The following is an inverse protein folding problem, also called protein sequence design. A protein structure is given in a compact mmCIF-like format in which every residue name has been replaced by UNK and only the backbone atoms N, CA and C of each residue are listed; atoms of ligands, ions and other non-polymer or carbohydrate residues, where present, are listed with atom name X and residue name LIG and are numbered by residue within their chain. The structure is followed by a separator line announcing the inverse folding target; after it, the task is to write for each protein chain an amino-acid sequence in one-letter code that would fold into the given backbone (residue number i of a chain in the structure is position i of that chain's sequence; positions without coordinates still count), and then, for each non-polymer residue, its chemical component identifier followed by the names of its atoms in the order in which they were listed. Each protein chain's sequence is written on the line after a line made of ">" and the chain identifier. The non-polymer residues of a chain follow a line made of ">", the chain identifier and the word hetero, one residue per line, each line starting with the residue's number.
data_IF_582477836083
#
_entry.id   IF_582477836083
#
_cell.length_a   1.000
_cell.length_b   1.000
_cell.length_c   1.000
_cell.angle_alpha   90.00
_cell.angle_beta   90.00
_cell.angle_gamma   90.00
#
_symmetry.space_group_name_H-M   'P 1'
#
loop_
_entity.id
_entity.type
_entity.pdbx_description
1 polymer ?
#
# COMPACT_ATOMS: atom_id res chain seq x y z
N UNK A 1 20.36 -3.68 7.42
CA UNK A 1 19.25 -3.64 8.60
C UNK A 1 17.34 -4.09 8.36
N UNK A 2 17.23 -4.40 8.82
CA UNK A 2 15.02 -4.30 8.71
C UNK A 2 14.42 -2.77 8.72
N UNK A 3 13.86 -2.43 7.94
CA UNK A 3 13.29 -0.92 8.61
C UNK A 3 12.47 -1.40 9.78
N UNK A 4 12.19 -0.59 10.52
CA UNK A 4 11.15 -0.53 11.93
C UNK A 4 9.65 -0.15 11.09
N UNK A 5 8.78 -1.18 11.61
CA UNK A 5 7.73 -0.39 11.28
C UNK A 5 7.15 0.87 11.39
N UNK A 6 6.60 1.84 10.71
CA UNK A 6 6.26 3.00 10.55
C UNK A 6 5.85 3.72 12.28
N UNK A 7 5.85 4.69 12.82
CA UNK A 7 5.25 5.37 13.88
C UNK A 7 3.58 5.52 13.39
N UNK A 8 2.69 4.91 14.29
CA UNK A 8 0.96 5.48 13.91
C UNK A 8 0.21 5.89 15.24
N UNK A 9 -0.93 7.30 15.11
CA UNK A 9 -1.48 6.77 16.21
C UNK A 9 -2.43 6.17 16.45
N UNK A 10 -2.56 5.49 18.13
CA UNK A 10 -3.24 4.77 18.37
C UNK A 10 -4.75 5.05 18.74
N UNK A 11 -4.91 6.31 18.64
CA UNK A 11 -6.28 6.70 19.25
C UNK A 11 -7.52 7.04 18.03
N UNK A 12 -6.91 6.98 16.84
CA UNK A 12 -8.01 6.57 16.01
C UNK A 12 -8.29 5.35 15.63
N UNK A 13 -7.39 4.84 15.59
CA UNK A 13 -7.62 3.06 15.99
C UNK A 13 -8.60 2.58 16.76
N UNK A 14 -8.25 3.29 17.94
CA UNK A 14 -9.09 2.46 19.40
C UNK A 14 -10.35 2.43 19.74
N UNK A 15 -10.79 3.88 18.45
CA UNK A 15 -12.48 3.99 18.19
C UNK A 15 -13.09 2.72 17.30
N UNK A 16 -12.52 1.86 16.61
CA UNK A 16 -12.48 1.12 15.42
C UNK A 16 -12.93 1.75 13.82
N UNK A 17 -12.34 3.18 14.01
CA UNK A 17 -13.27 4.06 13.17
C UNK A 17 -12.17 3.65 11.84
N UNK A 18 -10.81 3.24 12.18
CA UNK A 18 -10.04 3.39 11.21
C UNK A 18 -9.74 1.28 11.33
N UNK A 19 -8.80 0.83 10.47
CA UNK A 19 -8.10 -0.67 10.32
C UNK A 19 -6.68 -0.95 11.22
N UNK A 20 -6.54 -1.41 12.29
CA UNK A 20 -5.42 -1.32 13.11
C UNK A 20 -4.43 -2.25 12.23
N UNK A 21 -3.36 -1.76 11.75
CA UNK A 21 -2.12 -2.95 11.24
C UNK A 21 -2.79 -4.27 12.32
N UNK A 22 -2.80 -5.14 11.46
CA UNK A 22 -2.91 -6.67 12.08
C UNK A 22 -2.03 -7.65 10.64
N UNK A 23 -2.04 -8.87 11.28
CA UNK A 23 -1.26 -9.96 10.77
C UNK A 23 -0.73 -9.48 9.23
N UNK A 24 -2.01 -9.36 8.53
CA UNK A 24 -1.62 -9.25 7.48
C UNK A 24 -1.03 -8.04 6.58
N UNK A 25 -1.16 -6.74 7.69
CA UNK A 25 -0.44 -5.70 7.41
C UNK A 25 0.99 -5.73 7.45
N UNK A 26 1.38 -6.84 7.94
CA UNK A 26 2.73 -7.00 8.46
C UNK A 26 3.27 -7.98 7.75
N UNK A 27 2.59 -8.79 7.17
CA UNK A 27 2.58 -10.04 6.34
C UNK A 27 3.11 -9.15 4.96
N UNK A 28 2.31 -7.92 4.28
CA UNK A 28 2.37 -7.51 3.29
C UNK A 28 3.54 -6.47 3.33
N UNK A 29 4.32 -5.71 4.28
CA UNK A 29 5.05 -5.14 4.61
C UNK A 29 6.44 -6.10 4.32
N UNK A 30 6.46 -7.31 5.33
CA UNK A 30 7.56 -8.32 5.00
C UNK A 30 7.92 -8.94 3.53
N UNK A 31 6.33 -9.34 2.73
CA UNK A 31 6.93 -9.27 1.15
C UNK A 31 7.48 -8.20 0.54
N UNK A 32 6.82 -7.19 0.57
CA UNK A 32 7.74 -5.54 0.18
C UNK A 32 8.95 -5.29 0.61
N UNK A 33 9.24 -5.63 1.93
CA UNK A 33 10.64 -5.36 2.45
C UNK A 33 11.54 -6.27 1.28
N UNK A 34 11.01 -7.56 1.38
CA UNK A 34 12.00 -9.15 0.93
C UNK A 34 12.11 -8.72 -0.52
N UNK A 35 10.67 -8.26 -1.25
CA UNK A 35 11.20 -7.69 -2.71
C UNK A 35 11.49 -6.42 -3.25
N UNK A 36 12.01 -5.71 -2.05
CA UNK A 36 12.95 -4.43 -2.06
C UNK A 36 14.21 -4.85 -1.84
N UNK A 37 14.35 -5.92 -1.13
CA UNK A 37 15.59 -6.73 -0.69
C UNK A 37 16.83 -7.17 -1.63
N UNK A 38 15.37 -8.10 -2.54
CA UNK A 38 15.65 -9.08 -3.24
C UNK A 38 16.73 -8.77 -4.67
N UNK A 39 17.52 -8.02 -4.48
CA UNK A 39 18.61 -7.75 -5.41
C UNK A 39 19.93 -8.67 -5.03
N UNK A 40 19.23 -9.14 -3.77
CA UNK A 40 21.07 -10.10 -3.17
C UNK A 40 20.63 -11.66 -3.27
N UNK A 41 19.59 -12.33 -3.69
CA UNK A 41 19.50 -14.08 -3.60
C UNK A 41 20.98 -14.83 -4.16
N UNK A 42 21.88 -15.42 -3.09
CA UNK A 42 23.12 -15.76 -3.04
C UNK A 42 22.44 -17.44 -3.85
N UNK A 43 21.88 -17.81 -5.18
CA UNK A 43 21.61 -18.79 -5.80
C UNK A 43 22.42 -19.31 -6.97
N UNK A 44 22.74 -20.59 -6.70
CA UNK A 44 24.21 -20.72 -7.69
C UNK A 44 23.55 -21.35 -8.93
N UNK A 45 22.63 -21.33 -9.10
CA UNK A 45 21.55 -21.50 -10.13
C UNK A 45 21.10 -20.33 -11.52
N UNK A 46 21.32 -20.70 -12.60
CA UNK A 46 21.42 -19.34 -13.81
C UNK A 46 19.59 -19.43 -14.05
N UNK A 47 18.63 -19.79 -13.20
CA UNK A 47 17.49 -19.50 -13.04
C UNK A 47 16.99 -17.77 -12.23
N UNK A 48 18.43 -17.81 -11.83
CA UNK A 48 18.21 -16.32 -10.87
C UNK A 48 18.07 -15.11 -12.04
N UNK A 49 17.84 -15.14 -12.72
CA UNK A 49 17.47 -14.02 -13.57
C UNK A 49 15.92 -13.65 -14.22
N UNK A 50 15.43 -12.46 -13.43
CA UNK A 50 14.09 -11.91 -13.84
C UNK A 50 13.30 -11.76 -12.31
N UNK A 51 13.76 -11.52 -11.53
CA UNK A 51 13.10 -10.62 -10.34
C UNK A 51 13.70 -9.83 -10.15
N UNK A 52 13.60 -8.55 -11.54
CA UNK A 52 13.82 -7.21 -10.90
C UNK A 52 12.90 -6.80 -9.55
N UNK A 53 13.91 -6.77 -8.70
CA UNK A 53 13.33 -6.04 -7.46
C UNK A 53 12.91 -5.10 -7.34
N UNK A 54 11.64 -4.59 -6.69
CA UNK A 54 10.62 -3.14 -6.71
C UNK A 54 12.10 -1.74 -6.87
N UNK A 55 13.21 -1.81 -6.30
CA UNK A 55 14.40 -0.47 -6.24
C UNK A 55 15.05 -0.85 -7.60
N UNK A 56 15.26 -1.75 -8.24
CA UNK A 56 15.64 -1.39 -9.75
C UNK A 56 14.71 -1.30 -10.64
N UNK A 57 13.58 -1.01 -10.55
CA UNK A 57 12.39 -0.73 -11.50
C UNK A 57 12.29 0.82 -11.28
N UNK A 58 13.04 1.03 -9.95
CA UNK A 58 12.80 2.76 -9.89
C UNK A 58 11.37 3.72 -10.22
N UNK A 59 10.37 2.58 -9.68
CA UNK A 59 9.12 3.19 -9.52
C UNK A 59 8.79 4.56 -9.30
N UNK A 60 8.47 5.65 -9.94
CA UNK A 60 8.20 7.03 -9.59
C UNK A 60 6.59 6.84 -9.10
N UNK A 61 5.58 6.62 -9.40
CA UNK A 61 4.44 6.69 -8.59
C UNK A 61 4.04 5.10 -8.49
N UNK A 62 3.83 5.34 -6.86
CA UNK A 62 2.82 4.41 -5.88
C UNK A 62 1.62 4.65 -5.57
N UNK A 63 0.86 3.68 -5.76
CA UNK A 63 -0.63 3.65 -5.31
C UNK A 63 -1.32 2.57 -4.61
N UNK A 64 -1.74 3.30 -3.47
CA UNK A 64 -2.32 2.35 -2.29
C UNK A 64 -3.85 2.40 -2.56
N UNK A 65 -4.53 1.41 -2.63
CA UNK A 65 -5.95 1.18 -2.56
C UNK A 65 -6.40 0.75 -1.03
N UNK A 66 -7.44 1.39 0.10
CA UNK A 66 -7.67 1.14 0.64
C UNK A 66 -6.67 1.50 2.12
N UNK A 67 -6.05 2.75 1.98
CA UNK A 67 -5.02 2.61 2.98
C UNK A 67 -4.93 2.09 4.52
N UNK A 68 -6.49 2.67 5.30
CA UNK A 68 -6.69 2.37 6.09
C UNK A 68 -5.59 3.47 7.22
N UNK A 69 -4.75 2.94 8.04
CA UNK A 69 -3.60 3.93 8.68
C UNK A 69 -2.47 3.99 8.01
N UNK A 70 -2.46 3.69 7.02
CA UNK A 70 -1.21 5.01 6.13
C UNK A 70 0.21 4.11 6.12
N UNK A 71 0.23 2.84 6.93
CA UNK A 71 1.36 1.97 7.49
C UNK A 71 2.62 1.52 6.41
N UNK A 72 1.32 1.04 5.39
CA UNK A 72 2.15 0.08 4.36
C UNK A 72 3.10 1.48 3.60
N UNK A 73 1.95 2.22 2.57
CA UNK A 73 2.19 3.59 1.81
C UNK A 73 3.20 4.43 3.09
N UNK A 74 3.65 4.58 4.23
CA UNK A 74 4.14 5.26 4.49
C UNK A 74 5.94 4.06 4.46
N UNK A 75 5.65 2.79 4.73
CA UNK A 75 6.84 1.90 4.84
C UNK A 75 7.25 1.85 3.65
N UNK A 76 6.04 1.67 2.31
CA UNK A 76 7.27 1.72 1.12
C UNK A 76 7.91 3.00 0.52
N UNK A 77 7.62 4.31 1.20
CA UNK A 77 8.24 5.16 0.94
C UNK A 77 10.22 5.62 1.48
N UNK A 78 9.77 4.90 2.98
CA UNK A 78 11.09 5.15 3.50
C UNK A 78 11.85 3.80 2.99
N UNK A 79 11.50 2.59 2.46
CA UNK A 79 11.96 1.58 2.06
C UNK A 79 12.55 2.02 0.86
N UNK A 80 11.44 2.34 -0.23
CA UNK A 80 12.47 2.81 -1.39
C UNK A 80 13.39 3.93 -1.55
N UNK A 81 14.00 4.96 -0.63
CA UNK A 81 14.82 5.79 -0.32
C UNK A 81 15.42 6.54 -1.28
N UNK A 82 14.29 6.90 -2.08
CA UNK A 82 14.21 8.29 -2.86
C UNK A 82 12.87 8.73 -2.78
N UNK A 83 12.66 10.02 -3.63
CA UNK A 83 11.68 10.82 -3.83
C UNK A 83 10.80 9.53 -4.58
N UNK A 84 9.34 9.53 -4.59
CA UNK A 84 8.20 8.88 -5.50
C UNK A 84 7.48 9.56 -5.13
N UNK A 85 6.09 9.80 -6.07
CA UNK A 85 4.78 10.36 -5.99
C UNK A 85 3.82 9.13 -5.39
N UNK A 86 3.43 9.43 -3.88
CA UNK A 86 2.70 8.32 -3.47
C UNK A 86 0.99 8.82 -3.01
N UNK A 87 0.06 8.31 -3.34
CA UNK A 87 -0.84 8.57 -3.16
C UNK A 87 -1.61 6.80 -2.50
N UNK A 88 -2.25 7.66 -1.96
CA UNK A 88 -3.66 6.31 -1.18
C UNK A 88 -4.96 6.76 -1.35
N UNK A 89 -5.79 6.04 -1.91
CA UNK A 89 -7.06 5.91 -1.75
C UNK A 89 -7.92 5.34 -0.33
N UNK A 90 -8.88 5.82 0.06
CA UNK A 90 -9.44 5.05 0.64
C UNK A 90 -11.43 5.76 1.00
N UNK A 91 -12.56 4.80 1.14
CA UNK A 91 -13.56 5.41 1.33
C UNK A 91 -14.08 6.21 2.53
N UNK A 92 -12.83 5.88 3.63
CA UNK A 92 -13.22 5.90 5.23
C UNK A 92 -12.38 7.60 5.17
N UNK A 93 -13.02 8.80 5.36
CA UNK A 93 -11.99 9.43 5.68
C UNK A 93 -11.34 9.89 7.11
N UNK A 94 -11.44 8.56 7.82
CA UNK A 94 -11.24 8.78 8.51
C UNK A 94 -9.86 7.95 8.45
N UNK A 95 -9.54 7.07 7.77
CA UNK A 95 -8.81 6.49 7.16
C UNK A 95 -7.63 7.63 6.68
N UNK A 96 -8.10 8.21 5.56
CA UNK A 96 -7.37 9.21 4.75
C UNK A 96 -6.51 10.61 6.19
N UNK A 97 -7.25 10.90 7.02
CA UNK A 97 -6.67 11.74 8.23
C UNK A 97 -5.71 11.04 9.00
N UNK A 98 -5.89 9.62 9.28
CA UNK A 98 -5.11 8.85 9.65
C UNK A 98 -3.37 8.39 9.21
N UNK A 99 -4.37 7.91 7.96
CA UNK A 99 -3.02 8.42 6.85
C UNK A 99 -1.99 9.07 6.63
N UNK A 100 -2.82 10.29 6.87
CA UNK A 100 -1.59 11.56 6.68
C UNK A 100 -1.15 11.90 8.13
N UNK A 101 -1.47 11.69 9.19
CA UNK A 101 -0.97 12.00 10.34
C UNK A 101 0.52 11.06 10.24
N UNK A 102 0.17 9.56 10.13
CA UNK A 102 1.21 8.35 9.77
C UNK A 102 2.22 8.84 8.70
N UNK A 103 2.19 9.65 7.95
CA UNK A 103 3.42 9.59 6.92
C UNK A 103 3.49 11.01 7.60
N UNK A 104 3.31 11.81 8.48
CA UNK A 104 3.32 12.96 9.17
C UNK A 104 4.70 12.95 9.97
N UNK A 105 4.49 11.91 10.65
CA UNK A 105 5.07 11.39 11.93
C UNK A 105 6.76 10.61 11.36
N UNK A 106 6.46 10.40 10.03
CA UNK A 106 7.40 9.39 9.89
C UNK A 106 8.39 10.76 8.69
N UNK A 107 8.15 11.34 8.52
CA UNK A 107 8.38 11.98 7.34
C UNK A 107 8.32 12.13 6.02
N UNK A 108 7.32 11.58 5.73
CA UNK A 108 6.81 11.09 4.43
C UNK A 108 6.17 11.95 3.96
N UNK A 109 6.14 12.46 2.56
CA UNK A 109 4.86 13.21 1.61
C UNK A 109 4.11 12.22 1.04
N UNK A 110 2.15 11.80 1.70
CA UNK A 110 1.50 10.86 1.52
C UNK A 110 0.23 12.15 0.79
N UNK A 111 0.18 11.82 -0.47
CA UNK A 111 -1.28 12.37 -1.06
C UNK A 111 -2.00 11.43 -0.46
N UNK A 112 -3.61 11.94 0.13
CA UNK A 112 -4.55 11.01 0.00
C UNK A 112 -6.00 11.48 -0.60
N UNK A 113 -6.30 10.39 -1.15
CA UNK A 113 -8.01 10.94 -1.73
C UNK A 113 -8.57 10.18 -1.51
N UNK A 114 -10.25 10.53 -1.36
CA UNK A 114 -11.15 9.97 -0.93
C UNK A 114 -11.89 9.39 -2.07
N UNK A 115 -12.06 8.14 -2.05
CA UNK A 115 -12.18 7.47 -3.43
C UNK A 115 -12.94 6.04 -3.13
N UNK A 116 -14.02 5.22 -4.07
CA UNK A 116 -14.51 3.96 -4.13
C UNK A 116 -12.91 3.18 -4.95
N UNK A 117 -11.98 2.40 -4.76
CA UNK A 117 -10.90 2.16 -5.38
C UNK A 117 -9.96 3.05 -6.08
N UNK A 118 -10.72 3.04 -7.52
CA UNK A 118 -9.48 3.68 -8.50
C UNK A 118 -10.43 4.47 -8.70
N UNK A 119 -12.22 4.99 -8.66
CA UNK A 119 -12.72 6.14 -8.65
C UNK A 119 -12.37 7.29 -8.56
N UNK A 120 -12.34 8.00 -9.91
CA UNK A 120 -11.65 9.28 -10.21
C UNK A 120 -10.12 9.41 -10.19
N UNK A 121 -9.47 8.42 -10.71
CA UNK A 121 -7.75 8.36 -10.75
C UNK A 121 -7.94 8.06 -12.56
N UNK A 122 -8.41 8.71 -13.24
CA UNK A 122 -8.55 8.14 -14.66
C UNK A 122 -6.85 8.66 -15.24
N UNK A 123 -6.48 9.99 -14.71
CA UNK A 123 -5.22 10.82 -14.99
C UNK A 123 -4.06 9.87 -14.40
N UNK A 124 -4.05 8.92 -14.04
CA UNK A 124 -2.74 7.89 -13.28
C UNK A 124 -2.86 6.41 -14.15
N UNK A 125 -4.07 6.22 -15.14
CA UNK A 125 -4.32 5.04 -16.55
C UNK A 125 -2.71 4.77 -17.00
N UNK A 126 -2.57 3.66 -16.46
CA UNK A 126 -0.83 3.35 -17.09
C UNK A 126 0.38 4.36 -16.95
N UNK A 127 0.00 4.41 -15.55
CA UNK A 127 1.35 5.14 -15.18
C UNK A 127 1.75 4.79 -13.35
N UNK A 128 0.82 4.43 -12.92
CA UNK A 128 0.84 3.70 -11.92
C UNK A 128 2.26 2.35 -11.96
N UNK A 129 3.38 2.75 -11.47
CA UNK A 129 4.70 1.72 -11.49
C UNK A 129 4.50 0.40 -10.27
N UNK A 130 3.85 1.28 -9.39
CA UNK A 130 3.94 0.04 -7.70
C UNK A 130 2.52 0.91 -7.49
N UNK A 131 1.43 -0.66 -7.42
CA UNK A 131 0.08 -0.74 -6.69
C UNK A 131 0.05 -1.69 -5.77
N UNK A 132 -0.21 -1.43 -4.43
CA UNK A 132 -0.47 -1.74 -3.39
C UNK A 132 -2.11 -1.54 -2.72
N UNK A 133 -2.26 -3.05 -2.62
CA UNK A 133 -3.55 -3.66 -1.93
C UNK A 133 -3.89 -4.57 -1.14
N UNK A 134 -4.41 -4.61 0.13
CA UNK A 134 -4.74 -4.75 1.15
C UNK A 134 -6.43 -4.83 1.39
N UNK A 135 -6.97 -6.09 0.47
CA UNK A 135 -8.54 -5.76 0.53
C UNK A 135 -9.27 -6.16 1.82
N UNK A 136 -10.66 -5.85 1.63
CA UNK A 136 -10.85 -6.62 3.06
C UNK A 136 -11.51 -8.18 2.57
N UNK A 137 -10.91 -9.25 3.40
CA UNK A 137 -10.74 -10.44 2.90
C UNK A 137 -11.92 -11.39 3.79
N UNK A 138 -12.54 -10.80 5.06
CA UNK A 138 -12.88 -11.76 6.11
C UNK A 138 -14.74 -12.12 5.18
N UNK A 139 -14.77 -13.04 4.88
CA UNK A 139 -16.43 -13.03 4.86
C UNK A 139 -17.33 -12.37 5.53
N UNK A 140 -18.24 -11.68 5.03
CA UNK A 140 -18.95 -11.11 6.51
C UNK A 140 -20.62 -12.17 5.90
N UNK A 141 -21.18 -12.33 6.97
CA UNK A 141 -22.53 -12.70 7.00
C UNK A 141 -23.36 -12.26 5.98
N UNK A 142 -23.36 -11.05 5.56
CA UNK A 142 -24.25 -10.20 4.91
C UNK A 142 -23.11 -10.60 3.80
N UNK A 143 -24.10 -11.47 2.54
CA UNK A 143 -23.80 -10.39 1.04
C UNK A 143 -23.21 -9.29 0.82
N UNK A 144 -22.00 -8.98 0.82
CA UNK A 144 -21.33 -7.99 0.35
C UNK A 144 -21.91 -7.12 -0.49
N UNK A 145 -23.09 -5.69 -0.16
CA UNK A 145 -23.84 -5.07 -0.84
C UNK A 145 -22.94 -4.85 -1.99
N UNK A 146 -23.60 -5.73 -3.30
CA UNK A 146 -22.94 -5.48 -4.64
C UNK A 146 -22.31 -4.28 -4.95
N UNK A 147 -21.20 -4.00 -4.93
CA UNK A 147 -20.44 -3.18 -5.41
C UNK A 147 -18.95 -3.76 -5.89
N UNK A 148 -18.84 -5.16 -5.59
CA UNK A 148 -17.51 -5.90 -6.50
C UNK A 148 -18.61 -6.76 -7.74
N UNK A 149 -19.18 -5.87 -8.78
CA UNK A 149 -19.06 -6.92 -9.92
C UNK A 149 -18.29 -6.48 -10.80
N UNK A 150 -17.41 -7.33 -10.94
CA UNK A 150 -16.38 -7.88 -12.25
C UNK A 150 -17.06 -6.70 -13.62
N UNK A 151 -15.99 -5.94 -13.72
CA UNK A 151 -15.80 -5.41 -14.81
C UNK A 151 -14.07 -5.51 -15.29
N UNK A 152 -14.04 -7.16 -15.26
CA UNK A 152 -12.43 -7.59 -16.08
C UNK A 152 -13.48 -8.00 -17.44
N UNK A 153 -14.16 -7.99 -18.44
CA UNK A 153 -14.76 -8.05 -19.55
C UNK A 153 -14.67 -6.87 -20.41
N UNK A 154 -13.91 -6.96 -21.36
CA UNK A 154 -13.46 -6.46 -22.52
C UNK A 154 -13.67 -4.58 -22.30
N UNK A 155 -12.45 -4.25 -22.72
CA UNK A 155 -11.48 -4.55 -24.13
C UNK A 155 -10.37 -4.81 -24.56
#
# INVERSE_FOLDING_TARGET
>A
MSLPTPQYKLSALRNGEVYEPAEDTFLLIDAIEKDIKVGVFPTNLEIGRIFQDIRSRQPQIVLEIGCGSGVVSTFVNQALHRKVVSIATDVNAKALECSLETARMNGVNLEVIRSDLDQGLQRLQGKVDLLLFNPPYVPTSEEAKSNIVSSFSHS
#
